data_IF_737464967631
#
_entry.id   IF_737464967631
#
_cell.length_a   1.000
_cell.length_b   1.000
_cell.length_c   1.000
_cell.angle_alpha   90.00
_cell.angle_beta   90.00
_cell.angle_gamma   90.00
#
_symmetry.space_group_name_H-M   'P 1'
#
loop_
_entity.id
_entity.type
_entity.pdbx_description
1 polymer ?
#
# COMPACT_ATOMS: atom_id res chain seq x y z
N UNK A 1 6.19 16.91 2.59
CA UNK A 1 5.49 16.12 4.05
C UNK A 1 5.09 17.81 4.30
N UNK A 2 4.01 18.15 3.54
CA UNK A 2 3.49 19.86 4.08
C UNK A 2 1.77 19.78 3.05
N UNK A 3 0.99 18.54 2.92
CA UNK A 3 -0.57 18.49 2.83
C UNK A 3 -1.35 17.56 3.56
N UNK A 4 -0.97 16.49 3.97
CA UNK A 4 -1.14 15.33 5.06
C UNK A 4 -1.65 16.04 6.72
N UNK A 5 -0.60 16.40 6.75
CA UNK A 5 -0.41 17.30 8.27
C UNK A 5 -1.43 18.09 8.66
N UNK A 6 -1.38 18.98 7.17
CA UNK A 6 -2.65 20.21 7.58
C UNK A 6 -3.61 20.15 7.99
N UNK A 7 -4.22 18.85 7.01
CA UNK A 7 -5.49 18.28 6.91
C UNK A 7 -5.99 17.67 8.03
N UNK A 8 -4.86 16.68 8.97
CA UNK A 8 -5.12 16.04 10.23
C UNK A 8 -5.07 17.29 11.20
N UNK A 9 -4.56 18.82 11.32
CA UNK A 9 -4.65 19.70 12.26
C UNK A 9 -5.96 20.34 11.80
N UNK A 10 -6.62 20.54 10.67
CA UNK A 10 -7.44 21.24 10.43
C UNK A 10 -8.93 20.35 10.95
N UNK A 11 -8.87 19.07 10.89
CA UNK A 11 -9.94 18.34 11.15
C UNK A 11 -10.38 18.20 12.65
N UNK A 12 -9.59 18.51 13.66
CA UNK A 12 -9.35 18.38 14.87
C UNK A 12 -10.63 19.72 16.10
N UNK A 13 -10.05 20.98 14.87
CA UNK A 13 -10.88 21.93 15.50
C UNK A 13 -12.08 22.60 15.83
N UNK A 14 -12.71 21.71 14.44
CA UNK A 14 -14.46 21.76 14.39
C UNK A 14 -14.93 20.71 15.07
N UNK A 15 -15.72 21.03 16.16
CA UNK A 15 -16.36 20.34 17.07
C UNK A 15 -16.16 19.68 18.20
N UNK A 16 -16.03 19.49 19.07
CA UNK A 16 -15.28 18.66 20.07
C UNK A 16 -16.40 17.44 20.34
N UNK A 17 -16.45 16.85 19.38
CA UNK A 17 -17.07 15.52 18.77
C UNK A 17 -15.80 14.48 18.42
N UNK A 18 -15.17 13.31 18.90
CA UNK A 18 -14.45 12.74 18.28
C UNK A 18 -14.86 12.39 16.97
N UNK A 19 -14.66 12.93 15.96
CA UNK A 19 -14.86 13.04 14.14
C UNK A 19 -15.04 10.95 14.05
N UNK A 20 -16.03 10.43 13.54
CA UNK A 20 -15.93 9.06 12.92
C UNK A 20 -15.67 8.01 14.09
N UNK A 21 -16.42 9.11 15.40
CA UNK A 21 -16.11 7.68 16.51
C UNK A 21 -17.74 7.53 17.23
N UNK A 22 -18.98 7.40 15.97
CA UNK A 22 -20.34 7.39 16.59
C UNK A 22 -20.29 5.98 16.66
N UNK A 23 -21.15 5.60 17.60
CA UNK A 23 -21.10 3.95 17.32
C UNK A 23 -22.23 3.44 16.45
N UNK A 24 -21.59 2.29 15.80
CA UNK A 24 -22.42 1.49 14.80
C UNK A 24 -23.34 0.69 15.38
N UNK A 25 -24.69 1.13 14.88
CA UNK A 25 -24.99 0.02 15.51
C UNK A 25 -25.70 -1.39 15.32
N UNK A 26 -26.10 -2.36 16.01
CA UNK A 26 -25.60 -3.95 16.16
C UNK A 26 -26.39 -3.84 14.85
N UNK A 27 -27.93 -3.41 13.93
CA UNK A 27 -28.27 -4.13 12.38
C UNK A 27 -26.91 -3.60 11.76
N UNK A 28 -26.91 -2.50 11.69
CA UNK A 28 -25.73 -2.01 10.55
C UNK A 28 -24.51 -2.55 10.22
N UNK A 29 -23.86 -3.34 11.57
CA UNK A 29 -23.15 -4.51 11.77
C UNK A 29 -23.13 -5.46 11.27
N UNK A 30 -24.57 -5.55 11.59
CA UNK A 30 -24.47 -7.00 11.44
C UNK A 30 -25.05 -7.34 9.15
N UNK A 31 -25.13 -5.91 9.21
CA UNK A 31 -25.41 -5.26 7.64
C UNK A 31 -24.04 -5.82 6.76
N UNK A 32 -23.06 -4.74 7.35
CA UNK A 32 -21.83 -5.00 7.09
C UNK A 32 -21.25 -6.18 7.06
N UNK A 33 -21.59 -7.32 8.35
CA UNK A 33 -21.07 -8.54 8.17
C UNK A 33 -21.46 -9.77 7.13
N UNK A 34 -23.23 -9.32 6.90
CA UNK A 34 -23.49 -10.13 5.77
C UNK A 34 -22.66 -9.93 4.07
N UNK A 35 -22.37 -8.34 4.12
CA UNK A 35 -22.06 -7.91 3.05
C UNK A 35 -20.72 -8.33 2.58
N UNK A 36 -19.74 -8.68 3.86
CA UNK A 36 -18.32 -8.96 3.72
C UNK A 36 -18.13 -10.74 3.72
N UNK A 37 -19.21 -11.58 4.36
CA UNK A 37 -19.49 -12.08 3.82
C UNK A 37 -19.70 -13.26 2.58
N UNK A 38 -20.80 -12.34 1.71
CA UNK A 38 -21.21 -12.60 0.31
C UNK A 38 -20.15 -12.13 -0.78
N UNK A 39 -19.20 -11.31 -0.56
CA UNK A 39 -18.15 -11.12 -1.41
C UNK A 39 -18.08 -12.09 -2.52
N UNK A 40 -18.64 -11.68 -3.58
CA UNK A 40 -17.85 -12.77 -5.08
C UNK A 40 -16.52 -11.51 -5.39
N UNK A 41 -15.91 -12.52 -6.64
CA UNK A 41 -14.77 -11.76 -6.90
C UNK A 41 -14.90 -11.07 -8.32
N UNK A 42 -16.20 -9.53 -8.18
CA UNK A 42 -16.11 -9.03 -9.45
C UNK A 42 -16.02 -7.37 -8.14
N UNK A 43 -15.98 -6.18 -9.47
CA UNK A 43 -15.47 -5.15 -8.76
C UNK A 43 -16.76 -4.20 -7.80
N UNK A 44 -18.30 -4.78 -8.75
CA UNK A 44 -19.40 -4.28 -8.05
C UNK A 44 -19.83 -4.72 -6.72
N UNK A 45 -19.39 -5.94 -6.23
CA UNK A 45 -19.81 -6.00 -5.10
C UNK A 45 -18.71 -5.15 -3.82
N UNK A 46 -17.00 -5.60 -4.26
CA UNK A 46 -16.16 -4.85 -3.52
C UNK A 46 -16.64 -3.35 -3.46
N UNK A 47 -17.17 -2.51 -4.71
CA UNK A 47 -17.89 -1.34 -4.42
C UNK A 47 -19.01 -1.03 -3.78
N UNK A 48 -19.55 -1.40 -3.80
CA UNK A 48 -21.10 -1.31 -3.33
C UNK A 48 -20.51 -1.55 -1.33
N UNK A 49 -20.26 -2.58 -0.89
CA UNK A 49 -19.36 -2.54 0.55
C UNK A 49 -18.83 -1.26 0.90
N UNK A 50 -17.51 -1.01 -0.17
CA UNK A 50 -16.87 0.41 0.46
C UNK A 50 -17.68 1.62 0.05
N UNK A 51 -18.70 1.48 -0.65
CA UNK A 51 -20.05 2.68 -0.63
C UNK A 51 -20.36 2.90 0.66
N UNK A 52 -21.27 1.85 1.28
CA UNK A 52 -21.95 1.49 2.21
C UNK A 52 -21.24 1.82 3.79
N UNK A 53 -19.58 1.70 3.73
CA UNK A 53 -19.01 2.56 4.70
C UNK A 53 -19.01 3.39 4.60
N UNK A 54 -17.91 4.38 3.28
CA UNK A 54 -18.12 5.26 2.68
C UNK A 54 -19.18 6.20 3.20
N UNK A 55 -20.50 5.69 3.21
CA UNK A 55 -22.16 6.54 3.48
C UNK A 55 -22.33 6.31 5.02
N UNK A 56 -21.43 5.74 5.56
CA UNK A 56 -21.45 5.51 7.48
C UNK A 56 -20.58 6.14 7.80
N UNK A 57 -19.69 7.36 7.38
CA UNK A 57 -18.39 7.82 7.87
C UNK A 57 -18.50 7.99 9.07
N UNK A 58 -18.99 8.74 9.95
CA UNK A 58 -19.76 8.67 11.31
C UNK A 58 -19.27 7.74 12.05
N UNK A 59 -19.44 6.56 11.75
CA UNK A 59 -18.92 5.42 12.58
C UNK A 59 -17.60 4.63 11.94
N UNK A 60 -16.79 5.49 11.57
CA UNK A 60 -15.36 4.65 10.81
C UNK A 60 -14.82 3.95 11.63
N UNK A 61 -14.71 4.71 12.92
CA UNK A 61 -13.40 3.32 14.20
C UNK A 61 -14.03 1.90 14.43
N UNK A 62 -15.98 2.06 14.37
CA UNK A 62 -16.36 0.83 14.66
C UNK A 62 -16.35 0.01 13.13
N UNK A 63 -16.77 0.57 11.74
CA UNK A 63 -16.22 -0.20 10.78
C UNK A 63 -14.96 -0.98 10.41
N UNK A 64 -14.06 0.16 10.64
CA UNK A 64 -12.74 -0.28 10.62
C UNK A 64 -12.29 -1.23 11.36
N UNK A 65 -12.83 -1.64 12.49
CA UNK A 65 -12.47 -3.00 13.43
C UNK A 65 -13.11 -4.11 12.56
N UNK A 66 -14.59 -3.84 12.52
CA UNK A 66 -15.21 -5.24 11.55
C UNK A 66 -14.46 -5.53 10.77
N UNK A 67 -14.23 -4.34 9.74
CA UNK A 67 -13.74 -4.48 8.31
C UNK A 67 -12.58 -5.24 8.35
N UNK A 68 -11.16 -5.16 9.19
CA UNK A 68 -10.26 -5.77 9.40
C UNK A 68 -10.14 -7.03 10.29
N UNK A 69 -11.15 -7.10 11.35
CA UNK A 69 -11.10 -8.37 12.26
C UNK A 69 -11.89 -9.69 11.26
N UNK A 70 -12.48 -8.79 9.77
CA UNK A 70 -13.18 -9.93 9.04
C UNK A 70 -11.94 -10.77 8.23
N UNK A 71 -11.24 -9.62 8.39
CA UNK A 71 -9.31 -10.38 7.29
C UNK A 71 -8.86 -11.77 7.94
N UNK A 72 -9.31 -12.10 9.12
CA UNK A 72 -8.91 -12.66 10.37
C UNK A 72 -9.92 -13.83 10.78
N UNK A 73 -10.66 -13.62 10.15
CA UNK A 73 -12.31 -15.02 10.47
C UNK A 73 -11.79 -15.78 10.23
N UNK A 74 -11.84 -16.96 11.12
CA UNK A 74 -11.47 -18.32 11.31
C UNK A 74 -12.21 -19.17 9.93
N UNK A 75 -11.65 -20.14 9.32
CA UNK A 75 -12.33 -20.95 8.57
C UNK A 75 -12.40 -20.19 7.44
N UNK A 76 -12.22 -18.62 7.28
CA UNK A 76 -12.08 -18.01 5.67
C UNK A 76 -11.52 -18.99 4.94
N UNK A 77 -11.59 -18.29 3.49
CA UNK A 77 -11.09 -18.57 2.23
C UNK A 77 -9.99 -17.82 1.81
N UNK A 78 -8.71 -17.76 1.34
CA UNK A 78 -7.58 -17.40 1.13
C UNK A 78 -8.31 -15.99 0.38
N UNK A 79 -8.87 -16.50 -0.76
CA UNK A 79 -9.20 -15.45 -1.86
C UNK A 79 -10.38 -14.75 -1.48
N UNK A 80 -11.19 -15.19 -0.37
CA UNK A 80 -12.28 -14.03 0.49
C UNK A 80 -11.38 -13.10 1.16
N UNK A 81 -10.10 -13.70 1.94
CA UNK A 81 -9.51 -12.74 2.57
C UNK A 81 -9.10 -11.61 1.79
N UNK A 82 -8.13 -12.15 0.40
CA UNK A 82 -8.19 -11.40 -0.58
C UNK A 82 -8.87 -9.92 -0.85
N UNK A 83 -10.34 -10.60 -1.19
CA UNK A 83 -11.58 -9.69 -1.64
C UNK A 83 -11.93 -9.18 0.02
N UNK A 84 -12.09 -9.14 0.84
CA UNK A 84 -12.06 -8.04 2.18
C UNK A 84 -10.65 -7.21 2.19
N UNK A 85 -10.00 -7.40 1.45
CA UNK A 85 -8.25 -6.68 1.62
C UNK A 85 -8.85 -5.92 0.42
N UNK A 86 -9.35 -5.96 -0.80
CA UNK A 86 -9.80 -5.27 -1.53
C UNK A 86 -10.73 -4.26 -1.16
N UNK A 87 -11.68 -4.43 -0.24
CA UNK A 87 -12.25 -3.10 0.52
C UNK A 87 -11.77 -2.39 1.25
N UNK A 88 -11.15 -2.78 1.96
CA UNK A 88 -9.93 -1.57 2.55
C UNK A 88 -9.24 -1.32 1.84
N UNK A 89 -8.74 -1.65 0.68
CA UNK A 89 -7.75 -0.85 -0.63
C UNK A 89 -8.80 0.12 -1.04
N UNK A 90 -9.66 -0.14 -2.01
CA UNK A 90 -10.98 0.73 -2.21
C UNK A 90 -11.59 1.60 -1.13
N UNK A 91 -11.58 1.37 0.23
CA UNK A 91 -12.27 2.27 0.99
C UNK A 91 -10.74 3.62 1.47
N UNK A 92 -9.37 2.93 1.61
CA UNK A 92 -8.35 3.94 1.30
C UNK A 92 -8.11 4.76 0.24
N UNK A 93 -8.74 4.11 -0.88
CA UNK A 93 -8.37 5.07 -1.85
C UNK A 93 -9.31 6.20 -2.45
N UNK A 94 -10.53 6.00 -1.76
CA UNK A 94 -11.53 6.83 -1.90
C UNK A 94 -11.79 8.04 -0.93
N UNK A 95 -11.01 7.75 0.32
CA UNK A 95 -11.29 8.31 1.73
C UNK A 95 -10.95 9.73 1.05
N UNK A 96 -9.53 9.59 0.46
CA UNK A 96 -9.05 11.21 0.50
C UNK A 96 -9.53 11.80 -0.67
N UNK A 97 -10.85 11.44 -1.37
CA UNK A 97 -11.67 11.95 -2.66
C UNK A 97 -12.83 12.23 -2.14
N UNK A 98 -13.34 11.70 -0.47
CA UNK A 98 -14.45 12.74 -0.11
C UNK A 98 -14.32 13.65 1.02
N UNK A 99 -14.95 14.75 1.07
CA UNK A 99 -14.88 15.77 1.66
C UNK A 99 -15.83 15.50 3.27
N UNK A 100 -15.91 14.58 3.18
CA UNK A 100 -16.71 14.24 4.70
C UNK A 100 -15.97 14.17 5.98
N UNK A 101 -16.73 14.82 6.58
CA UNK A 101 -16.14 14.43 8.18
C UNK A 101 -15.73 13.65 8.52
N UNK A 102 -14.48 12.50 9.15
CA UNK A 102 -14.26 11.20 9.72
C UNK A 102 -13.80 10.47 8.66
N UNK A 103 -13.43 10.62 7.21
CA UNK A 103 -12.70 10.17 6.07
C UNK A 103 -11.49 10.02 6.67
N UNK A 104 -11.20 10.60 6.96
CA UNK A 104 -9.38 10.31 7.56
C UNK A 104 -9.26 9.33 8.95
N UNK A 105 -10.12 9.34 9.11
CA UNK A 105 -10.24 8.36 10.30
C UNK A 105 -9.66 6.59 10.37
N UNK A 106 -10.57 6.44 8.72
CA UNK A 106 -10.52 4.84 8.21
C UNK A 106 -9.24 4.82 7.80
N UNK A 107 -8.20 5.75 7.27
CA UNK A 107 -6.59 5.74 7.07
C UNK A 107 -5.77 5.50 8.25
N UNK A 108 -6.35 6.26 9.15
CA UNK A 108 -5.94 6.50 10.89
C UNK A 108 -6.33 4.75 11.38
N UNK A 109 -6.63 4.66 11.31
CA UNK A 109 -7.18 2.76 12.17
C UNK A 109 -7.11 1.67 11.36
N UNK A 110 -6.55 1.59 9.76
CA UNK A 110 -6.03 0.46 9.41
C UNK A 110 -4.43 1.11 9.03
N UNK A 111 -3.80 1.93 9.01
CA UNK A 111 -2.51 2.40 9.16
C UNK A 111 -2.18 1.87 10.47
N UNK A 112 -2.77 1.99 11.55
CA UNK A 112 -2.42 1.11 12.83
C UNK A 112 -2.68 -0.52 13.22
N UNK A 113 -3.72 -0.90 12.67
CA UNK A 113 -4.31 -2.37 12.77
C UNK A 113 -4.07 -3.25 11.47
N UNK A 114 -3.62 -2.70 10.29
CA UNK A 114 -2.85 -3.35 9.40
C UNK A 114 -1.69 -4.26 9.88
N UNK A 115 -0.79 -3.64 10.37
CA UNK A 115 0.60 -4.62 10.92
C UNK A 115 0.16 -5.67 11.43
N UNK A 116 -0.41 -5.65 12.49
CA UNK A 116 -1.17 -6.82 13.43
C UNK A 116 -1.37 -7.77 12.29
N UNK A 117 -2.70 -7.33 11.54
CA UNK A 117 -3.09 -8.34 10.66
C UNK A 117 -2.50 -8.78 9.67
N UNK A 118 -1.51 -8.39 8.84
CA UNK A 118 -0.53 -8.62 8.09
C UNK A 118 0.59 -9.85 9.13
N UNK A 119 0.42 -9.58 9.84
CA UNK A 119 1.42 -10.85 10.80
C UNK A 119 0.53 -12.11 10.96
N UNK A 120 -0.22 -11.89 11.25
CA UNK A 120 -2.08 -13.00 10.89
C UNK A 120 -1.59 -13.45 10.21
N UNK A 121 -1.96 -12.59 8.38
CA UNK A 121 -2.05 -13.46 7.22
C UNK A 121 -0.99 -14.53 7.15
N UNK A 122 0.62 -14.61 7.55
CA UNK A 122 1.20 -15.24 7.60
C UNK A 122 0.86 -16.63 7.76
N UNK A 123 0.45 -16.85 8.70
CA UNK A 123 -0.45 -18.40 9.13
C UNK A 123 -1.46 -18.89 8.60
N UNK A 124 -2.16 -17.60 8.17
CA UNK A 124 -3.57 -17.45 7.24
C UNK A 124 -3.23 -18.14 6.31
N UNK A 125 -2.75 -17.89 5.44
CA UNK A 125 -2.22 -17.99 4.06
C UNK A 125 -1.20 -19.24 3.88
N UNK A 126 -0.62 -19.82 4.99
CA UNK A 126 0.54 -20.87 5.16
C UNK A 126 1.52 -20.71 5.03
N UNK A 127 2.02 -19.45 4.25
CA UNK A 127 3.20 -18.85 4.01
C UNK A 127 3.40 -18.95 3.28
N UNK A 128 1.86 -19.05 1.82
CA UNK A 128 2.11 -19.02 0.73
C UNK A 128 2.80 -17.70 -0.12
N UNK A 129 3.87 -17.61 -0.31
CA UNK A 129 4.47 -16.85 -1.23
C UNK A 129 3.57 -16.41 -2.15
N UNK A 130 2.84 -16.90 -3.12
CA UNK A 130 2.18 -16.10 -4.50
C UNK A 130 0.68 -15.68 -4.34
N UNK A 131 0.37 -14.86 -3.65
CA UNK A 131 -0.98 -13.54 -3.20
C UNK A 131 -0.84 -12.93 -4.44
N UNK A 132 -1.49 -13.05 -5.56
CA UNK A 132 -1.14 -11.76 -6.63
C UNK A 132 -1.93 -11.11 -6.04
N UNK A 133 -3.08 -11.29 -5.89
CA UNK A 133 -4.06 -10.03 -5.20
C UNK A 133 -3.57 -8.96 -4.35
N UNK A 134 -2.93 -9.81 -3.37
CA UNK A 134 -2.41 -9.05 -2.06
C UNK A 134 -1.47 -8.06 -2.71
N UNK A 135 -0.28 -8.55 -3.60
CA UNK A 135 0.66 -7.96 -4.14
C UNK A 135 0.54 -7.05 -4.73
N UNK A 136 -0.67 -6.99 -5.72
CA UNK A 136 -1.54 -6.13 -6.46
C UNK A 136 -2.08 -4.72 -5.50
N UNK A 137 -2.60 -5.21 -4.26
CA UNK A 137 -3.17 -4.00 -3.49
C UNK A 137 -2.24 -3.25 -2.68
N UNK A 138 -0.74 -3.86 -2.27
CA UNK A 138 0.15 -3.49 -1.52
C UNK A 138 1.26 -2.53 -2.33
N UNK A 139 1.05 -3.46 -3.54
CA UNK A 139 1.51 -1.96 -4.86
C UNK A 139 0.83 -0.95 -5.20
N UNK A 140 -0.15 -1.06 -5.44
CA UNK A 140 -1.48 -0.03 -5.21
C UNK A 140 -1.10 0.89 -4.26
N UNK A 141 -1.09 0.60 -3.05
CA UNK A 141 -0.80 1.44 -1.84
C UNK A 141 0.10 2.74 -2.35
N UNK A 142 1.36 1.73 -2.67
CA UNK A 142 2.65 2.83 -2.86
C UNK A 142 2.61 3.42 -3.90
N UNK A 143 1.91 3.00 -5.07
CA UNK A 143 2.07 3.78 -6.14
C UNK A 143 1.01 5.23 -6.05
N UNK A 144 0.48 4.96 -5.57
CA UNK A 144 -1.22 6.00 -5.07
C UNK A 144 -0.97 6.76 -4.15
N UNK A 145 0.58 6.57 -3.16
CA UNK A 145 1.12 7.42 -2.24
C UNK A 145 0.25 7.15 -0.76
N UNK A 146 -0.64 6.56 -0.80
CA UNK A 146 -1.79 5.89 0.50
C UNK A 146 -0.75 5.26 1.72
N UNK A 147 0.53 4.70 1.60
CA UNK A 147 1.44 4.30 2.65
C UNK A 147 2.71 4.54 1.89
N UNK A 148 3.86 4.62 2.68
CA UNK A 148 4.93 4.75 2.49
C UNK A 148 5.74 3.13 1.82
N UNK A 149 6.37 3.29 0.70
CA UNK A 149 7.21 2.01 0.30
C UNK A 149 7.63 1.63 1.52
N UNK A 150 8.53 1.99 2.29
CA UNK A 150 8.85 1.83 3.94
C UNK A 150 7.95 0.57 4.75
N UNK A 151 6.90 1.47 5.07
CA UNK A 151 5.64 0.81 5.75
C UNK A 151 5.13 -0.18 5.23
N UNK A 152 4.56 -0.14 3.56
CA UNK A 152 4.22 -1.69 2.74
C UNK A 152 5.39 -2.54 2.60
N UNK A 153 6.37 -2.31 2.40
CA UNK A 153 7.86 -3.28 2.75
C UNK A 153 7.64 -3.94 4.20
N UNK A 154 7.41 -3.23 5.38
CA UNK A 154 7.22 -4.08 6.75
C UNK A 154 5.71 -5.21 6.89
N UNK A 155 4.71 -4.41 5.85
CA UNK A 155 3.76 -5.40 5.75
C UNK A 155 4.38 -6.95 5.50
N UNK A 156 4.91 -6.69 4.11
CA UNK A 156 5.09 -7.84 3.77
C UNK A 156 6.16 -8.74 3.97
N UNK A 157 6.97 -8.03 4.72
CA UNK A 157 8.14 -8.97 5.21
C UNK A 157 7.29 -10.04 6.23
N UNK A 158 6.27 -8.94 7.47
CA UNK A 158 5.25 -9.46 8.26
C UNK A 158 4.72 -10.82 7.96
N UNK A 159 3.66 -10.48 6.47
CA UNK A 159 3.12 -11.73 5.63
C UNK A 159 4.29 -12.66 5.18
N UNK A 160 4.95 -12.16 4.12
CA UNK A 160 5.51 -13.33 3.62
C UNK A 160 6.74 -13.86 3.90
N UNK A 161 7.36 -13.43 4.66
CA UNK A 161 8.49 -14.19 5.45
C UNK A 161 8.28 -14.94 6.90
N UNK A 162 7.15 -13.95 7.62
CA UNK A 162 6.93 -14.60 8.96
C UNK A 162 7.94 -14.09 10.43
N UNK A 163 7.75 -13.80 11.01
CA UNK A 163 8.49 -13.51 12.29
C UNK A 163 9.35 -13.92 12.95
N UNK A 164 10.79 -14.12 13.04
CA UNK A 164 11.93 -14.87 13.61
C UNK A 164 12.42 -14.32 14.45
N UNK A 165 13.12 -15.20 15.46
CA UNK A 165 13.43 -14.53 17.33
C UNK A 165 14.84 -14.07 17.04
N UNK A 166 15.29 -12.73 16.77
CA UNK A 166 16.00 -12.29 17.35
C UNK A 166 17.38 -12.73 17.99
N UNK A 167 17.16 -13.31 18.86
CA UNK A 167 18.06 -14.40 20.16
C UNK A 167 18.73 -15.51 19.21
N UNK A 168 17.49 -16.03 18.12
CA UNK A 168 18.15 -17.21 17.76
C UNK A 168 19.24 -16.87 16.73
N UNK A 169 19.25 -15.62 15.91
CA UNK A 169 20.44 -15.11 15.37
C UNK A 169 21.31 -14.83 15.72
N UNK A 170 21.51 -14.73 17.47
CA UNK A 170 22.38 -14.45 18.04
C UNK A 170 23.16 -15.30 18.64
N UNK A 171 22.59 -16.59 18.50
CA UNK A 171 23.29 -17.91 18.60
C UNK A 171 24.20 -17.96 18.15
N UNK A 172 25.88 -18.68 18.63
CA UNK A 172 27.03 -19.04 18.26
C UNK A 172 26.80 -20.32 16.95
N UNK A 173 27.09 -20.11 16.12
CA UNK A 173 26.91 -20.99 14.54
C UNK A 173 26.11 -20.21 13.90
N UNK A 174 25.14 -19.66 14.08
CA UNK A 174 23.97 -18.68 12.97
C UNK A 174 24.51 -17.84 12.19
N UNK A 175 25.14 -18.07 11.04
CA UNK A 175 25.24 -16.80 9.91
C UNK A 175 24.26 -15.69 9.75
N UNK A 176 24.68 -14.71 10.84
CA UNK A 176 23.98 -13.38 10.25
C UNK A 176 24.87 -12.25 8.95
N UNK A 177 24.45 -11.72 8.11
CA UNK A 177 25.32 -10.50 7.85
C UNK A 177 26.14 -9.23 8.41
N UNK A 178 26.97 -9.24 8.70
CA UNK A 178 27.98 -8.46 9.33
C UNK A 178 27.04 -6.70 9.51
N UNK A 179 26.58 -6.41 8.67
CA UNK A 179 25.74 -5.08 8.52
C UNK A 179 24.54 -5.45 9.68
N UNK A 180 24.08 -6.59 9.59
CA UNK A 180 22.62 -6.96 10.55
C UNK A 180 23.08 -7.17 12.22
N UNK A 181 24.38 -7.61 11.94
CA UNK A 181 24.12 -7.80 13.65
C UNK A 181 24.66 -6.33 14.28
N UNK A 182 25.46 -5.45 13.94
CA UNK A 182 26.24 -4.06 14.01
C UNK A 182 24.57 -3.46 14.16
N UNK A 183 23.47 -3.58 13.20
CA UNK A 183 21.75 -3.01 13.39
C UNK A 183 21.38 -3.64 14.69
N UNK A 184 21.59 -4.45 15.01
CA UNK A 184 20.97 -5.45 16.07
C UNK A 184 21.66 -5.28 17.57
N UNK A 185 22.45 -5.04 17.42
CA UNK A 185 23.77 -4.59 18.57
C UNK A 185 22.68 -2.97 18.94
N UNK A 186 22.88 -2.25 17.59
CA UNK A 186 22.48 -0.61 18.11
C UNK A 186 21.50 -1.19 18.74
N UNK A 187 20.54 -1.60 17.97
CA UNK A 187 18.50 -1.53 18.34
C UNK A 187 18.38 -2.11 19.87
N UNK A 188 19.88 -2.94 20.75
CA UNK A 188 19.44 -3.73 21.85
C UNK A 188 20.40 -2.77 22.87
N UNK A 189 20.67 -1.64 22.52
CA UNK A 189 21.09 -0.27 23.17
C UNK A 189 19.75 0.42 23.19
N UNK A 190 18.99 0.37 22.31
CA UNK A 190 17.59 1.80 22.83
C UNK A 190 16.90 1.28 23.54
N UNK A 191 15.62 2.35 23.95
CA UNK A 191 14.70 1.74 24.93
C UNK A 191 13.52 1.39 24.04
N UNK A 192 12.73 0.76 24.30
CA UNK A 192 11.61 0.20 24.16
C UNK A 192 10.99 1.00 22.75
N UNK A 193 10.57 1.99 23.57
CA UNK A 193 9.52 3.36 22.84
C UNK A 193 10.08 3.76 21.70
N UNK A 194 11.49 4.01 21.53
CA UNK A 194 12.09 4.05 20.50
C UNK A 194 12.10 2.71 19.11
N UNK A 195 12.18 1.97 19.29
CA UNK A 195 11.94 0.50 18.44
C UNK A 195 10.26 0.72 18.44
N UNK A 196 9.69 0.93 18.99
CA UNK A 196 7.95 1.04 18.52
C UNK A 196 7.80 2.15 17.91
N UNK A 197 8.73 3.21 17.83
CA UNK A 197 8.94 4.34 16.78
C UNK A 197 9.24 3.50 15.17
N UNK A 198 10.06 2.97 15.35
CA UNK A 198 11.18 2.74 14.48
C UNK A 198 10.03 1.25 13.79
N UNK A 199 9.23 0.43 14.17
CA UNK A 199 8.64 -0.98 14.03
C UNK A 199 7.35 -0.26 12.95
N UNK A 200 6.84 0.84 14.04
CA UNK A 200 5.98 1.75 13.30
C UNK A 200 5.97 2.47 11.98
N UNK A 201 7.26 2.99 12.04
CA UNK A 201 7.63 3.61 10.53
C UNK A 201 7.86 2.71 9.45
N UNK A 202 8.05 1.77 9.62
CA UNK A 202 7.93 0.55 8.82
C UNK A 202 6.93 -0.57 8.73
N UNK A 203 6.01 0.00 9.28
CA UNK A 203 4.78 -0.92 9.24
C UNK A 203 4.97 -2.30 9.36
N UNK A 204 5.29 -2.23 10.60
CA UNK A 204 5.79 -3.74 11.44
C UNK A 204 4.72 -3.25 12.78
N UNK A 205 4.75 -4.99 13.07
CA UNK A 205 3.52 -4.79 14.15
C UNK A 205 4.42 -4.17 15.40
N UNK A 206 3.45 -3.57 16.11
CA UNK A 206 4.80 -1.79 17.22
C UNK A 206 4.04 -2.34 18.31
N UNK A 207 2.53 -2.47 18.44
CA UNK A 207 1.22 -2.40 19.56
C UNK A 207 1.72 -4.07 20.31
N UNK A 208 2.09 -3.84 21.05
CA UNK A 208 2.48 -5.14 22.02
C UNK A 208 1.40 -5.13 22.56
N UNK A 209 0.57 -4.23 23.19
CA UNK A 209 -0.79 -4.49 23.74
C UNK A 209 -2.03 -5.39 22.97
N UNK A 210 -1.80 -5.42 21.89
CA UNK A 210 -2.50 -6.02 20.90
C UNK A 210 -2.78 -7.55 20.49
N UNK A 211 -0.98 -8.51 21.59
CA UNK A 211 -0.33 -9.56 21.13
C UNK A 211 -0.79 -10.44 22.17
N UNK A 212 -1.57 -11.62 21.86
CA UNK A 212 -2.21 -12.66 23.21
C UNK A 212 -1.49 -12.83 23.95
N UNK A 213 0.03 -12.76 23.53
CA UNK A 213 0.95 -13.17 24.69
C UNK A 213 1.03 -11.56 26.24
N UNK A 214 0.34 -10.76 25.71
CA UNK A 214 0.22 -9.47 26.49
C UNK A 214 -1.13 -9.37 26.87
N UNK A 215 -2.79 -10.29 26.59
CA UNK A 215 -3.59 -10.43 26.81
C UNK A 215 -3.71 -11.68 27.89
N UNK A 216 -3.08 -12.70 27.63
CA UNK A 216 -2.85 -13.92 28.82
C UNK A 216 -2.02 -13.51 30.32
N UNK A 217 -1.67 -12.34 29.92
CA UNK A 217 -0.81 -12.11 31.44
C UNK A 217 -1.76 -10.58 31.49
N UNK A 218 -2.44 -10.81 32.82
CA UNK A 218 -3.29 -9.94 33.54
C UNK A 218 -2.58 -8.90 34.33
N UNK A 219 -1.61 -8.42 33.43
CA UNK A 219 -0.54 -7.05 34.10
C UNK A 219 -0.15 -6.20 33.34
N UNK A 220 0.92 -5.59 33.79
CA UNK A 220 2.48 -4.70 32.94
C UNK A 220 2.97 -5.57 32.33
N UNK A 221 3.10 -5.54 30.99
CA UNK A 221 4.04 -6.61 30.30
C UNK A 221 5.38 -6.04 30.07
N UNK A 222 6.15 -7.17 30.59
CA UNK A 222 7.95 -6.59 30.94
C UNK A 222 8.49 -6.03 29.73
N UNK A 223 9.51 -4.86 30.14
CA UNK A 223 9.86 -4.23 29.11
C UNK A 223 10.66 -4.87 27.98
N UNK A 224 11.58 -5.99 29.00
CA UNK A 224 12.41 -6.92 27.93
C UNK A 224 11.95 -8.26 27.06
N UNK A 225 10.90 -7.99 27.80
CA UNK A 225 9.79 -8.76 26.83
C UNK A 225 9.17 -8.15 25.37
N UNK A 226 8.57 -6.51 25.56
CA UNK A 226 8.62 -5.72 24.83
C UNK A 226 9.75 -5.35 23.85
N UNK A 227 11.07 -5.42 24.48
CA UNK A 227 11.91 -4.64 23.67
C UNK A 227 12.20 -6.47 22.61
N UNK A 228 12.19 -7.70 23.71
CA UNK A 228 12.58 -8.66 22.25
C UNK A 228 11.92 -8.84 21.35
N UNK A 229 10.30 -8.67 21.38
CA UNK A 229 8.75 -8.79 20.74
C UNK A 229 9.29 -7.88 19.29
N UNK A 230 9.71 -6.53 19.99
CA UNK A 230 10.14 -5.64 18.76
C UNK A 230 11.12 -5.94 17.90
N UNK A 231 12.22 -6.19 18.30
CA UNK A 231 13.57 -6.79 18.23
C UNK A 231 13.38 -8.28 16.60
N UNK A 232 12.08 -9.00 16.74
CA UNK A 232 11.74 -10.20 16.26
C UNK A 232 11.36 -9.94 15.14
N UNK A 233 10.93 -8.46 14.92
CA UNK A 233 9.87 -8.05 13.63
C UNK A 233 10.95 -7.19 13.30
N UNK A 234 11.86 -6.51 14.09
CA UNK A 234 12.54 -5.55 13.01
C UNK A 234 13.75 -6.15 12.32
N UNK A 235 14.61 -7.18 12.92
CA UNK A 235 15.15 -8.50 12.37
C UNK A 235 14.48 -8.92 11.35
N UNK A 236 13.25 -9.54 11.21
CA UNK A 236 12.73 -10.24 10.41
C UNK A 236 12.51 -8.85 9.01
N UNK A 237 12.43 -7.75 8.95
CA UNK A 237 11.47 -7.14 8.31
C UNK A 237 13.22 -6.81 7.45
N UNK A 238 14.46 -6.81 8.24
CA UNK A 238 16.16 -6.49 7.42
C UNK A 238 16.26 -7.09 6.74
N UNK A 239 16.00 -9.05 7.20
CA UNK A 239 16.20 -10.06 6.44
C UNK A 239 15.38 -9.87 5.19
N UNK A 240 14.11 -9.57 5.85
CA UNK A 240 13.38 -9.70 4.17
C UNK A 240 13.66 -8.48 3.32
N UNK A 241 14.10 -7.33 3.33
CA UNK A 241 14.83 -5.98 2.55
C UNK A 241 16.14 -6.75 1.78
N UNK A 242 16.79 -7.67 2.90
CA UNK A 242 18.15 -7.97 1.83
C UNK A 242 18.05 -9.52 0.87
N UNK A 243 16.60 -10.00 1.66
CA UNK A 243 15.90 -11.33 0.14
C UNK A 243 15.91 -10.81 -0.85
N UNK A 244 14.79 -9.35 -0.84
CA UNK A 244 14.02 -9.22 -1.56
C UNK A 244 14.53 -7.79 -2.59
N UNK A 245 15.98 -7.63 -2.12
CA UNK A 245 16.90 -6.73 -2.91
C UNK A 245 16.96 -6.85 -3.69
N UNK A 246 16.33 -6.11 -5.48
CA UNK A 246 16.85 -6.40 -6.51
C UNK A 246 18.17 -6.69 -6.76
N UNK A 247 18.70 -7.99 -8.36
CA UNK A 247 19.67 -7.89 -8.34
C UNK A 247 20.59 -6.78 -9.06
N UNK A 248 21.44 -6.49 -8.58
CA UNK A 248 22.38 -5.13 -9.23
C UNK A 248 22.02 -5.05 -10.88
N UNK A 249 21.20 -3.90 -11.33
CA UNK A 249 21.44 -4.24 -12.94
C UNK A 249 22.93 -4.75 -13.52
N UNK A 250 23.09 -5.83 -14.42
CA UNK A 250 24.27 -5.88 -15.01
C UNK A 250 24.61 -4.43 -16.08
N UNK A 251 25.50 -4.41 -16.31
CA UNK A 251 26.24 -3.42 -17.42
C UNK A 251 25.19 -2.76 -18.36
N UNK A 252 24.03 -1.93 -18.68
CA UNK A 252 23.76 -1.70 -19.72
C UNK A 252 24.03 -2.72 -21.07
N UNK A 253 23.44 -3.59 -21.30
CA UNK A 253 23.36 -4.50 -22.46
C UNK A 253 23.09 -3.25 -23.42
N UNK A 254 24.42 -3.46 -24.64
CA UNK A 254 24.34 -2.63 -25.27
C UNK A 254 23.31 -2.46 -26.55
N UNK A 255 22.02 -1.42 -26.85
CA UNK A 255 21.21 -1.33 -27.95
C UNK A 255 22.23 -2.80 -28.83
N UNK A 256 21.31 -3.57 -29.48
CA UNK A 256 21.24 -4.76 -30.76
C UNK A 256 21.54 -3.33 -31.58
N UNK A 257 22.86 -3.18 -32.36
CA UNK A 257 22.17 -2.80 -33.28
C UNK A 257 21.55 -3.39 -34.63
N UNK A 258 20.36 -3.42 -35.01
CA UNK A 258 19.56 -3.94 -35.73
C UNK A 258 20.45 -3.23 -37.26
N UNK A 259 21.67 -4.69 -37.70
CA UNK A 259 21.93 -5.08 -39.02
C UNK A 259 20.90 -4.21 -40.09
N UNK A 260 20.73 -3.05 -40.54
CA UNK A 260 19.73 -3.02 -41.59
C UNK A 260 19.94 -3.71 -42.64
N UNK A 261 19.87 -5.03 -43.44
CA UNK A 261 19.68 -5.36 -43.99
C UNK A 261 19.34 -4.69 -45.48
N UNK A 262 19.95 -4.00 -46.42
CA UNK A 262 19.67 -3.93 -47.20
C UNK A 262 18.13 -4.63 -47.95
N UNK A 263 17.35 -3.77 -48.41
CA UNK A 263 15.84 -4.47 -48.98
C UNK A 263 16.46 -4.50 -50.59
N UNK A 264 17.02 -5.70 -51.30
CA UNK A 264 16.93 -5.83 -52.61
C UNK A 264 15.85 -5.04 -53.17
N UNK A 265 14.70 -5.40 -52.89
CA UNK A 265 13.56 -4.58 -53.65
C UNK A 265 13.35 -3.23 -53.78
N UNK A 266 14.46 -2.28 -53.77
CA UNK A 266 14.44 -0.99 -53.79
C UNK A 266 14.91 -0.65 -54.54
N UNK A 267 14.75 -1.11 -56.24
CA UNK A 267 15.12 -0.69 -57.70
C UNK A 267 13.67 0.41 -58.37
N UNK A 268 13.96 1.50 -58.00
CA UNK A 268 12.82 1.68 -58.38
C UNK A 268 13.00 2.40 -59.68
N UNK A 269 12.17 1.94 -60.31
CA UNK A 269 11.87 2.30 -62.29
C UNK A 269 12.16 3.75 -62.21
N UNK A 270 13.15 3.41 -63.58
CA UNK A 270 13.35 5.19 -63.90
C UNK A 270 11.86 5.90 -64.20
N UNK A 271 12.20 7.06 -63.89
CA UNK A 271 11.18 8.19 -63.73
C UNK A 271 11.14 8.40 -65.26
N UNK A 272 9.86 8.45 -65.71
CA UNK A 272 9.84 8.85 -67.21
C UNK A 272 9.45 10.26 -67.22
N UNK A 273 10.33 11.16 -67.20
CA UNK A 273 10.42 12.73 -67.28
C UNK A 273 9.54 13.38 -68.44
N UNK A 274 8.23 13.20 -68.69
CA UNK A 274 7.62 13.86 -70.20
C UNK A 274 6.04 14.40 -69.38
N UNK A 275 6.35 14.85 -67.83
CA UNK A 275 4.88 15.82 -67.79
C UNK A 275 5.73 17.14 -67.23
N UNK A 276 5.20 17.75 -68.35
CA UNK A 276 5.34 19.42 -68.42
C UNK A 276 3.66 19.58 -67.98
N UNK A 277 3.62 20.00 -66.28
CA UNK A 277 2.83 20.86 -66.06
C UNK A 277 2.10 21.07 -64.76
N UNK A 278 4.08 21.32 -64.12
CA UNK A 278 4.42 21.52 -62.23
C UNK A 278 4.52 22.83 -61.92
N UNK A 279 4.27 23.54 -63.51
CA UNK A 279 4.64 25.48 -63.25
C UNK A 279 3.96 26.28 -62.98
N UNK A 280 2.27 25.90 -63.02
CA UNK A 280 1.78 26.43 -62.96
C UNK A 280 0.99 26.23 -61.55
N UNK A 281 1.25 25.77 -60.49
CA UNK A 281 1.01 26.00 -58.95
C UNK A 281 1.33 26.88 -58.15
N UNK A 282 2.43 27.71 -58.44
CA UNK A 282 3.29 28.34 -57.24
C UNK A 282 3.32 29.79 -57.77
N UNK A 283 2.60 30.81 -58.09
CA UNK A 283 2.55 32.40 -58.43
C UNK A 283 1.21 32.47 -58.32
N UNK A 284 0.70 33.56 -57.45
CA UNK A 284 -0.39 34.25 -57.20
C UNK A 284 -1.38 33.76 -55.82
N UNK A 285 -1.33 34.10 -55.22
CA UNK A 285 -1.37 35.51 -54.29
C UNK A 285 -1.50 35.24 -52.37
N UNK A 286 -1.07 36.03 -51.45
CA UNK A 286 -1.14 37.08 -51.16
C UNK A 286 -1.85 37.85 -50.08
N UNK A 287 -1.97 37.85 -49.42
CA UNK A 287 -3.00 38.75 -48.14
C UNK A 287 -4.02 38.42 -47.27
N UNK A 288 -3.54 38.06 -45.77
CA UNK A 288 -5.09 38.19 -45.42
C UNK A 288 -4.57 39.73 -44.47
N UNK A 289 -5.71 40.98 -44.40
CA UNK A 289 -5.86 41.74 -43.59
C UNK A 289 -5.84 41.50 -41.95
N UNK A 290 -5.41 42.06 -41.08
CA UNK A 290 -5.40 42.36 -39.48
C UNK A 290 -7.09 43.59 -39.34
N UNK A 291 -7.48 43.38 -37.84
CA UNK A 291 -8.12 44.41 -37.67
C UNK A 291 -9.55 44.10 -37.29
N UNK A 292 -10.43 43.96 -36.03
CA UNK A 292 -10.02 44.82 -34.85
C UNK A 292 -10.98 44.15 -33.80
N UNK A 293 -10.58 44.46 -32.44
CA UNK A 293 -11.16 43.93 -30.80
C UNK A 293 -12.78 44.90 -30.73
N UNK A 294 -13.50 44.49 -30.63
CA UNK A 294 -14.55 45.19 -30.05
C UNK A 294 -16.32 44.58 -30.31
N UNK A 295 -16.57 43.67 -29.36
CA UNK A 295 -18.07 43.63 -29.00
C UNK A 295 -18.83 42.53 -27.82
N UNK A 296 -19.03 43.42 -27.10
CA UNK A 296 -19.58 42.74 -25.72
C UNK A 296 -20.62 41.91 -25.97
N UNK A 297 -20.94 40.87 -25.61
CA UNK A 297 -21.82 40.63 -24.25
C UNK A 297 -22.00 38.78 -23.85
#
# INVERSE_FOLDING_TARGET
MVLNDLLTLFGFLADGRAQGAERLRRRDARELEKLLQGLAPNVADIGRVMVWCLDTVECAVDISRLVLDSLTEEGLDPMQRSLRLCVVSDILHNTATIYRQGAIVYKREFEHELPGVFEKFHVLFQGERKQPLVRRVLQSWVDRSIFTAKYVKGLEASMLRGVVSAEEYLRPGVHLPESLHVKLAEWQTQHFSQLEKICKAQGLNWDVQLSEKAQAMSGRFPEELRKKWLLDRLLTYELYVQETRPAPRGPPVPPVRREVRPDPELDGDPFDSDDEDYAALVSQDTMLPATDPNTSF
#
